data_IF_810889845101
#
_entry.id   IF_810889845101
#
_cell.length_a   1.000
_cell.length_b   1.000
_cell.length_c   1.000
_cell.angle_alpha   90.00
_cell.angle_beta   90.00
_cell.angle_gamma   90.00
#
_symmetry.space_group_name_H-M   'P 1'
#
loop_
_entity.id
_entity.type
_entity.pdbx_description
1 polymer ?
#
# COMPACT_ATOMS: atom_id res chain seq x y z
N UNK A 1 15.15 -53.45 -4.25
CA UNK A 1 14.50 -52.06 -3.05
C UNK A 1 14.67 -50.86 -3.04
N UNK A 2 15.72 -50.31 -2.55
CA UNK A 2 16.47 -49.49 -1.99
C UNK A 2 16.60 -48.35 -3.03
N UNK A 3 16.96 -48.39 -4.07
CA UNK A 3 17.14 -47.81 -5.11
C UNK A 3 15.96 -47.11 -5.45
N UNK A 4 14.60 -47.86 -5.64
CA UNK A 4 13.52 -47.12 -6.12
C UNK A 4 13.08 -45.84 -4.69
N UNK A 5 13.21 -46.63 -3.69
CA UNK A 5 12.86 -45.89 -2.34
C UNK A 5 13.70 -43.96 -2.76
N UNK A 6 15.06 -44.41 -2.88
CA UNK A 6 15.89 -43.18 -3.12
C UNK A 6 15.49 -41.97 -4.10
N UNK A 7 14.79 -42.55 -5.33
CA UNK A 7 14.15 -41.72 -6.42
C UNK A 7 13.12 -41.24 -6.03
N UNK A 8 12.30 -42.24 -5.16
CA UNK A 8 10.49 -41.37 -4.69
C UNK A 8 11.08 -40.30 -3.75
N UNK A 9 11.76 -40.09 -3.08
CA UNK A 9 12.09 -39.43 -1.71
C UNK A 9 12.73 -38.27 -2.57
N UNK A 10 13.61 -38.25 -3.53
CA UNK A 10 14.43 -36.97 -4.29
C UNK A 10 13.24 -36.48 -5.34
N UNK A 11 12.26 -37.02 -5.86
CA UNK A 11 10.74 -36.22 -6.54
C UNK A 11 10.07 -35.93 -5.48
N UNK A 12 9.97 -36.13 -3.99
CA UNK A 12 8.75 -35.43 -3.24
C UNK A 12 9.63 -34.19 -2.85
N UNK A 13 11.20 -34.15 -2.78
CA UNK A 13 11.60 -32.91 -2.63
C UNK A 13 11.98 -31.87 -3.75
N UNK A 14 11.35 -32.40 -4.69
CA UNK A 14 11.56 -31.61 -5.84
C UNK A 14 10.26 -30.92 -6.40
N UNK A 15 8.98 -30.93 -5.26
CA UNK A 15 7.91 -29.85 -5.00
C UNK A 15 8.09 -28.78 -4.52
N UNK A 16 8.99 -27.77 -5.32
CA UNK A 16 8.24 -26.60 -5.67
C UNK A 16 8.42 -25.76 -4.43
N UNK A 17 9.26 -25.10 -3.77
CA UNK A 17 9.31 -24.41 -2.59
C UNK A 17 9.35 -23.09 -3.90
N UNK A 18 8.02 -23.11 -4.92
CA UNK A 18 7.17 -21.96 -5.67
C UNK A 18 7.30 -20.54 -4.21
N UNK A 19 8.73 -19.67 -4.27
CA UNK A 19 8.40 -18.85 -3.43
C UNK A 19 7.75 -17.78 -4.31
N UNK A 20 6.16 -17.44 -3.77
CA UNK A 20 5.47 -16.48 -4.75
C UNK A 20 6.27 -15.24 -4.54
N UNK A 21 7.79 -15.22 -5.43
CA UNK A 21 8.11 -13.80 -5.41
C UNK A 21 7.25 -12.42 -5.50
N UNK A 22 7.38 -11.47 -5.19
CA UNK A 22 7.01 -10.33 -5.06
C UNK A 22 7.21 -9.86 -6.30
N UNK A 23 6.81 -9.34 -7.32
CA UNK A 23 6.91 -8.68 -8.42
C UNK A 23 6.97 -7.33 -8.02
N UNK A 24 8.25 -6.24 -8.50
CA UNK A 24 8.80 -5.15 -8.35
C UNK A 24 8.10 -4.25 -8.90
N UNK A 25 7.18 -3.08 -8.98
CA UNK A 25 6.92 -2.22 -10.07
C UNK A 25 7.79 -1.28 -9.58
N UNK A 26 8.17 -0.09 -8.40
CA UNK A 26 8.88 0.86 -7.93
C UNK A 26 9.21 0.66 -6.65
N UNK A 27 10.22 1.28 -6.38
CA UNK A 27 11.46 1.80 -5.47
C UNK A 27 11.73 3.06 -5.54
N UNK A 28 11.43 3.15 -4.23
CA UNK A 28 11.63 4.61 -3.74
C UNK A 28 12.55 5.22 -2.38
N UNK A 29 13.93 5.75 -2.39
CA UNK A 29 14.55 5.97 -1.48
C UNK A 29 13.98 6.59 -0.50
N UNK A 30 13.99 5.93 0.72
CA UNK A 30 13.32 6.86 1.93
C UNK A 30 14.55 7.40 2.46
N UNK A 31 14.10 8.80 2.81
CA UNK A 31 14.95 10.05 3.21
C UNK A 31 14.66 10.68 4.24
N UNK A 32 14.89 11.29 5.59
CA UNK A 32 14.98 12.33 6.27
C UNK A 32 14.71 13.55 5.71
N UNK A 33 14.61 14.74 6.21
CA UNK A 33 14.34 16.45 5.96
C UNK A 33 16.01 16.82 5.79
N UNK A 34 16.91 15.62 6.38
CA UNK A 34 18.50 16.16 5.79
C UNK A 34 19.09 15.31 4.67
N UNK A 35 17.89 15.10 3.97
CA UNK A 35 18.33 13.91 2.45
C UNK A 35 19.42 12.33 3.50
N UNK A 36 19.31 12.06 4.14
CA UNK A 36 19.87 11.01 4.57
C UNK A 36 19.01 9.73 4.03
N UNK A 37 19.53 8.68 3.44
CA UNK A 37 18.45 7.83 3.08
C UNK A 37 18.72 6.73 4.80
N UNK A 38 17.55 7.16 4.94
CA UNK A 38 16.69 5.62 6.15
C UNK A 38 16.65 4.28 5.73
N UNK A 39 16.08 4.02 4.72
CA UNK A 39 15.71 2.65 3.56
C UNK A 39 15.41 2.75 2.19
N UNK A 40 14.38 2.13 1.85
CA UNK A 40 13.77 1.97 0.27
C UNK A 40 12.05 1.27 1.19
N UNK A 41 11.33 2.36 0.44
CA UNK A 41 9.91 2.04 -0.30
C UNK A 41 9.73 1.16 -1.43
N UNK A 42 9.14 0.24 -1.09
CA UNK A 42 8.74 -0.78 -2.58
C UNK A 42 7.49 -0.40 -2.65
N UNK A 43 7.17 -0.73 -4.01
CA UNK A 43 5.73 -0.81 -4.43
C UNK A 43 5.60 -2.07 -5.54
N UNK A 44 4.91 -2.89 -5.42
CA UNK A 44 4.57 -4.61 -5.89
C UNK A 44 4.47 -3.34 -7.88
N UNK A 45 4.76 -4.69 -8.60
CA UNK A 45 3.48 -4.53 -9.38
C UNK A 45 2.12 -4.69 -9.48
N UNK A 46 1.18 -3.57 -9.99
CA UNK A 46 -0.46 -3.79 -9.68
C UNK A 46 -1.22 -4.81 -9.75
N UNK A 47 -1.58 -5.30 -9.10
CA UNK A 47 -2.67 -6.08 -10.20
C UNK A 47 -4.27 -5.57 -10.17
N UNK A 48 -5.10 -5.91 -11.03
CA UNK A 48 -6.48 -5.88 -11.00
C UNK A 48 -7.68 -6.59 -10.29
N UNK A 49 -8.75 -5.91 -9.66
CA UNK A 49 -10.09 -6.74 -9.46
C UNK A 49 -11.04 -6.38 -9.39
N UNK A 50 -12.28 -7.30 -9.49
CA UNK A 50 -13.47 -7.16 -9.52
C UNK A 50 -14.30 -6.95 -8.10
N UNK A 51 -13.92 -5.42 -7.51
CA UNK A 51 -14.61 -5.35 -6.32
C UNK A 51 -14.51 -6.25 -5.05
N UNK A 52 -12.67 -6.33 -4.94
CA UNK A 52 -12.07 -6.56 -4.01
C UNK A 52 -12.38 -8.32 -4.18
N UNK A 53 -12.40 -8.89 -5.93
CA UNK A 53 -12.33 -10.25 -6.22
C UNK A 53 -11.81 -10.79 -7.58
N UNK A 54 -11.90 -11.92 -7.49
CA UNK A 54 -11.20 -11.96 -9.13
C UNK A 54 -10.00 -11.36 -9.61
N UNK A 55 -8.99 -11.20 -8.58
CA UNK A 55 -7.80 -10.51 -8.81
C UNK A 55 -6.67 -11.61 -10.19
N UNK A 56 -5.83 -10.24 -10.74
CA UNK A 56 -4.98 -11.08 -11.51
C UNK A 56 -4.34 -9.63 -11.96
N UNK A 57 -2.71 -10.62 -12.63
CA UNK A 57 -2.11 -8.92 -12.63
C UNK A 57 -2.32 -8.76 -14.17
N UNK A 58 -3.10 -8.85 -15.00
CA UNK A 58 -4.00 -8.41 -16.09
C UNK A 58 -5.38 -7.99 -16.10
N UNK A 59 -5.67 -6.59 -16.55
CA UNK A 59 -7.29 -6.29 -16.14
C UNK A 59 -8.50 -6.92 -16.83
N UNK A 60 -9.33 -7.15 -16.11
CA UNK A 60 -10.28 -8.16 -16.96
C UNK A 60 -11.32 -7.34 -17.34
N UNK A 61 -12.29 -7.16 -18.34
CA UNK A 61 -13.63 -6.48 -18.93
C UNK A 61 -14.55 -5.82 -17.52
N UNK A 62 -14.32 -6.50 -16.24
CA UNK A 62 -15.33 -6.03 -14.85
C UNK A 62 -14.40 -5.84 -14.29
N UNK A 63 -13.14 -5.40 -14.01
CA UNK A 63 -12.03 -4.69 -12.85
C UNK A 63 -12.88 -3.58 -13.02
N UNK A 64 -13.00 -3.05 -11.21
CA UNK A 64 -13.05 -1.96 -10.91
C UNK A 64 -12.22 -0.70 -9.79
N UNK A 65 -11.04 -1.82 -9.72
CA UNK A 65 -10.05 -1.14 -8.79
C UNK A 65 -8.62 -2.00 -9.28
N UNK A 66 -7.72 -1.64 -8.40
CA UNK A 66 -5.98 -2.00 -8.39
C UNK A 66 -6.03 -2.52 -6.55
N UNK A 67 -4.69 -3.34 -6.77
CA UNK A 67 -4.13 -3.87 -5.62
C UNK A 67 -3.06 -3.81 -6.13
N UNK A 68 -2.05 -3.41 -4.37
CA UNK A 68 -0.92 -3.04 -4.66
C UNK A 68 -0.40 -3.31 -3.29
N UNK A 69 1.59 -4.21 -2.75
CA UNK A 69 1.82 -4.76 -1.82
C UNK A 69 3.00 -3.15 -2.11
N UNK A 70 2.73 -2.60 -0.83
CA UNK A 70 3.86 -1.36 -0.39
C UNK A 70 4.53 -1.62 0.92
N UNK A 71 5.64 -1.65 0.38
CA UNK A 71 7.03 -2.31 1.45
C UNK A 71 7.95 -1.60 2.22
N UNK A 72 7.96 -0.64 3.26
CA UNK A 72 8.71 -0.05 4.04
C UNK A 72 10.69 -1.21 3.85
N UNK A 73 11.40 -1.08 3.97
CA UNK A 73 12.59 -1.33 4.86
C UNK A 73 13.65 -0.61 4.97
N UNK A 74 13.70 -0.38 6.45
CA UNK A 74 15.02 0.81 6.80
C UNK A 74 16.23 -0.18 6.95
N UNK A 75 16.31 -0.94 6.07
CA UNK A 75 17.95 -1.30 5.90
C UNK A 75 17.17 -2.64 4.47
N UNK A 76 18.14 -2.72 3.59
CA UNK A 76 18.67 -3.68 2.66
C UNK A 76 18.16 -5.38 3.27
N UNK A 77 18.19 -5.41 4.09
CA UNK A 77 17.19 -7.09 4.88
C UNK A 77 15.45 -6.86 5.46
N UNK A 78 15.81 -5.83 5.13
CA UNK A 78 14.09 -5.54 5.60
C UNK A 78 13.75 -5.84 7.37
N UNK A 79 14.75 -6.03 8.15
CA UNK A 79 14.93 -6.43 9.34
C UNK A 79 15.28 -4.93 10.51
N UNK A 80 14.30 -4.52 11.42
CA UNK A 80 15.01 -3.53 12.49
C UNK A 80 16.34 -3.81 13.38
N UNK A 81 16.29 -5.12 13.31
CA UNK A 81 17.93 -5.45 14.34
C UNK A 81 19.10 -4.95 13.72
N UNK A 82 19.80 -4.20 14.18
CA UNK A 82 21.01 -3.71 13.80
C UNK A 82 20.87 -2.63 12.58
N UNK A 83 20.13 -1.87 12.07
CA UNK A 83 20.50 -0.71 11.33
C UNK A 83 19.37 0.37 11.40
N UNK A 84 18.67 0.99 12.48
CA UNK A 84 17.59 1.79 12.42
C UNK A 84 18.50 3.05 12.27
N UNK A 85 18.61 3.11 11.36
CA UNK A 85 19.62 5.17 10.87
C UNK A 85 18.65 5.94 11.40
N UNK A 86 17.61 5.92 11.19
CA UNK A 86 16.50 6.92 11.79
C UNK A 86 16.82 7.56 13.24
N UNK A 87 17.02 6.34 14.04
CA UNK A 87 17.07 6.53 15.50
C UNK A 87 15.40 6.46 15.43
N UNK A 88 14.31 5.45 14.70
CA UNK A 88 12.92 5.67 14.91
C UNK A 88 12.57 4.62 16.19
N UNK A 89 11.62 5.26 17.34
CA UNK A 89 11.31 4.50 18.02
C UNK A 89 10.50 2.81 17.25
N UNK A 90 9.13 3.72 15.83
CA UNK A 90 8.78 2.64 14.99
C UNK A 90 8.31 3.35 14.06
N UNK A 91 8.85 2.64 12.91
CA UNK A 91 8.00 3.05 11.69
C UNK A 91 6.72 3.13 11.60
N UNK A 92 5.99 4.17 10.93
CA UNK A 92 4.41 3.76 10.49
C UNK A 92 3.96 4.47 9.15
N UNK A 93 2.95 3.78 8.72
CA UNK A 93 2.60 4.59 7.65
C UNK A 93 1.64 5.44 7.31
N UNK A 94 1.33 6.60 6.80
CA UNK A 94 0.49 7.48 6.64
C UNK A 94 -0.07 7.48 5.16
N UNK A 95 -1.28 7.35 5.16
CA UNK A 95 -1.41 7.13 3.16
C UNK A 95 -2.99 8.40 3.44
N UNK A 96 -2.95 8.93 2.13
CA UNK A 96 -3.85 9.98 1.85
C UNK A 96 -4.66 9.56 0.93
N UNK A 97 -6.05 9.63 0.50
CA UNK A 97 -6.68 9.59 -0.59
C UNK A 97 -7.04 11.02 -1.28
N UNK A 98 -6.79 10.73 -2.67
CA UNK A 98 -7.94 11.80 -3.63
C UNK A 98 -8.63 11.14 -4.34
N UNK A 99 -10.22 11.18 -4.41
CA UNK A 99 -10.67 10.67 -5.31
C UNK A 99 -11.72 12.09 -5.94
N UNK A 100 -12.25 11.47 -7.06
CA UNK A 100 -13.54 12.70 -7.86
C UNK A 100 -14.74 11.64 -7.56
N UNK A 101 -14.88 10.34 -7.32
CA UNK A 101 -16.32 9.70 -6.96
C UNK A 101 -17.18 10.17 -6.41
N UNK A 102 -18.14 10.02 -6.45
CA UNK A 102 -19.43 10.19 -5.49
C UNK A 102 -19.03 9.26 -4.17
N UNK A 103 -19.08 10.08 -2.72
CA UNK A 103 -19.02 10.12 -1.56
C UNK A 103 -19.84 9.80 -0.96
N UNK A 104 -19.37 8.74 0.61
CA UNK A 104 -20.79 8.80 1.35
C UNK A 104 -20.75 9.75 2.40
N UNK A 105 -21.93 9.84 3.02
CA UNK A 105 -21.88 10.95 3.94
C UNK A 105 -20.63 11.13 5.00
N UNK A 106 -19.91 11.77 5.15
CA UNK A 106 -18.78 12.19 6.08
C UNK A 106 -17.51 11.82 5.03
N UNK A 107 -17.54 11.49 4.41
CA UNK A 107 -16.25 11.25 3.61
C UNK A 107 -15.82 12.63 2.65
N UNK A 108 -14.98 12.96 2.57
CA UNK A 108 -14.18 13.99 1.89
C UNK A 108 -13.19 13.52 0.47
N UNK A 109 -13.17 14.33 -0.07
CA UNK A 109 -12.45 14.23 -1.82
C UNK A 109 -11.04 13.78 -1.62
N UNK A 110 -10.87 14.37 -0.68
CA UNK A 110 -8.78 14.39 0.21
C UNK A 110 -9.28 13.85 1.49
N UNK A 111 -8.55 13.07 1.89
CA UNK A 111 -8.67 12.44 3.24
C UNK A 111 -8.04 11.78 3.71
N UNK A 112 -7.03 11.42 4.86
CA UNK A 112 -6.20 9.96 5.41
C UNK A 112 -6.95 9.38 5.18
N UNK A 113 -6.42 8.32 4.60
CA UNK A 113 -7.07 6.68 4.49
C UNK A 113 -7.23 5.70 4.80
N UNK A 114 -8.05 6.08 5.87
CA UNK A 114 -8.29 4.98 7.21
C UNK A 114 -10.16 5.40 7.84
N UNK A 115 -10.24 3.96 8.30
CA UNK A 115 -11.23 4.25 8.82
C UNK A 115 -11.91 5.30 10.02
N UNK A 116 -12.49 6.06 9.63
CA UNK A 116 -13.01 7.53 10.76
C UNK A 116 -12.69 6.89 12.20
N UNK A 117 -13.31 5.91 13.00
CA UNK A 117 -13.29 5.43 14.21
C UNK A 117 -11.74 4.98 15.00
N UNK A 118 -10.65 5.31 13.66
CA UNK A 118 -9.61 5.00 14.20
C UNK A 118 -9.15 6.26 15.39
N UNK A 119 -8.41 5.99 16.25
CA UNK A 119 -7.64 7.09 17.16
C UNK A 119 -6.56 7.56 17.02
N UNK A 120 -5.54 7.04 16.16
CA UNK A 120 -4.74 7.23 15.27
C UNK A 120 -4.26 7.23 13.61
N UNK A 121 -3.66 8.20 13.11
CA UNK A 121 -3.92 8.28 11.78
C UNK A 121 -3.40 7.20 10.68
N UNK A 122 -2.73 6.12 11.09
CA UNK A 122 -1.96 5.19 11.09
C UNK A 122 -2.44 3.97 9.75
N UNK A 123 -2.16 3.49 8.80
CA UNK A 123 -2.98 2.71 8.09
C UNK A 123 -2.53 1.35 8.35
N UNK A 124 -1.00 1.49 9.00
CA UNK A 124 -0.62 0.03 9.77
C UNK A 124 -1.19 -0.19 10.92
N UNK A 125 -2.60 -0.31 11.62
CA UNK A 125 -3.44 -0.46 12.10
C UNK A 125 -4.25 -1.34 11.79
N UNK A 126 -5.11 -2.36 12.82
CA UNK A 126 -6.36 -3.31 12.61
C UNK A 126 -7.46 -2.18 13.05
N UNK A 127 -8.33 -2.99 11.61
CA UNK A 127 -8.72 -4.03 10.74
C UNK A 127 -7.94 -3.93 9.55
N UNK A 128 -7.52 -2.81 9.14
CA UNK A 128 -6.26 -2.55 7.68
C UNK A 128 -5.36 -4.02 7.57
N UNK A 129 -5.25 -4.39 6.67
CA UNK A 129 -4.39 -5.29 6.07
C UNK A 129 -2.88 -4.77 6.45
N UNK A 130 -1.95 -5.54 7.33
CA UNK A 130 -0.49 -4.90 7.31
C UNK A 130 0.11 -6.33 8.32
N UNK A 131 1.34 -5.59 8.16
CA UNK A 131 2.28 -6.40 8.45
C UNK A 131 3.68 -6.11 8.69
N UNK A 132 4.21 -6.86 10.14
CA UNK A 132 5.90 -6.41 10.54
C UNK A 132 6.80 -7.39 10.08
N UNK A 133 8.26 -7.07 10.11
CA UNK A 133 9.21 -8.02 9.97
C UNK A 133 9.20 -9.33 8.87
N UNK A 134 9.46 -10.37 9.15
CA UNK A 134 9.28 -11.50 8.64
C UNK A 134 7.56 -11.68 9.22
N UNK A 135 6.22 -11.81 8.50
CA UNK A 135 5.15 -12.02 8.17
C UNK A 135 4.66 -12.20 7.58
N UNK A 136 3.74 -13.10 7.51
CA UNK A 136 2.40 -13.74 6.13
C UNK A 136 1.49 -12.48 5.65
N UNK A 137 1.69 -12.83 4.70
CA UNK A 137 0.49 -11.91 3.53
C UNK A 137 -0.77 -11.83 4.29
N UNK A 138 -1.76 -11.64 3.95
CA UNK A 138 -3.19 -11.69 4.36
C UNK A 138 -3.92 -12.47 4.56
N UNK A 139 -4.70 -13.01 5.52
CA UNK A 139 -5.64 -14.33 5.52
C UNK A 139 -6.46 -14.16 4.13
N UNK A 140 -7.04 -13.12 3.99
CA UNK A 140 -7.80 -12.72 2.90
C UNK A 140 -7.28 -12.77 1.70
N UNK A 141 -7.33 -13.70 0.51
CA UNK A 141 -6.60 -13.51 -1.05
C UNK A 141 -7.37 -13.45 -1.88
N UNK A 142 -9.20 -13.54 -1.95
CA UNK A 142 -10.24 -12.92 -2.55
C UNK A 142 -9.73 -12.07 -3.90
N UNK A 143 -8.99 -11.03 -3.07
CA UNK A 143 -8.40 -9.89 -3.68
C UNK A 143 -7.09 -9.60 -4.03
N UNK A 144 -6.43 -11.19 -4.37
CA UNK A 144 -4.63 -11.13 -4.58
C UNK A 144 -4.91 -12.03 -5.43
N UNK A 145 -3.94 -11.68 -6.44
CA UNK A 145 -3.42 -12.91 -7.41
C UNK A 145 -2.83 -13.68 -7.02
N UNK A 146 -2.29 -13.85 -5.92
CA UNK A 146 -1.93 -15.24 -5.25
C UNK A 146 -2.82 -16.09 -4.41
N UNK A 147 -2.60 -17.57 -4.48
CA UNK A 147 -3.49 -18.61 -3.79
C UNK A 147 -3.66 -18.63 -2.75
N UNK A 148 -1.88 -18.14 -1.68
CA UNK A 148 -0.94 -18.72 -0.43
C UNK A 148 -0.56 -17.29 0.04
N UNK A 149 -1.05 -17.92 1.81
CA UNK A 149 0.01 -17.03 2.19
C UNK A 149 1.23 -16.81 2.23
N UNK A 150 1.91 -16.02 1.51
CA UNK A 150 3.24 -15.96 0.92
C UNK A 150 3.97 -15.19 1.87
N UNK A 151 5.21 -16.00 2.54
CA UNK A 151 5.75 -14.88 3.42
C UNK A 151 6.85 -14.23 2.71
N UNK A 152 6.67 -12.27 3.26
CA UNK A 152 7.49 -11.75 3.58
C UNK A 152 8.12 -10.68 4.73
N UNK A 153 9.34 -10.67 4.05
CA UNK A 153 10.04 -9.14 4.97
C UNK A 153 10.16 -7.92 4.58
N UNK A 154 9.57 -7.25 5.45
CA UNK A 154 9.88 -5.67 5.33
C UNK A 154 10.01 -5.33 6.94
N UNK A 155 10.09 -4.26 7.26
CA UNK A 155 10.33 -3.42 8.67
C UNK A 155 8.74 -3.26 8.71
N UNK A 156 8.02 -2.70 7.86
CA UNK A 156 6.78 -2.80 7.37
C UNK A 156 6.14 -2.89 6.05
N UNK A 157 5.08 -3.76 5.81
CA UNK A 157 4.09 -3.97 4.38
C UNK A 157 2.52 -3.26 4.90
N UNK A 158 2.05 -3.08 3.97
CA UNK A 158 0.85 -2.68 3.47
C UNK A 158 0.45 -3.11 2.76
N UNK A 159 -1.26 -3.80 2.63
CA UNK A 159 -1.57 -4.68 1.38
C UNK A 159 -2.98 -3.97 0.69
N UNK A 160 -3.26 -2.96 0.03
CA UNK A 160 -4.14 -1.92 -0.20
C UNK A 160 -4.57 -2.61 -1.35
N UNK A 161 -6.05 -2.63 -1.82
CA UNK A 161 -7.09 -3.06 -2.60
C UNK A 161 -8.24 -1.97 -2.60
N UNK A 162 -7.87 -0.66 -3.43
CA UNK A 162 -8.62 0.19 -3.64
C UNK A 162 -9.60 -0.22 -4.97
N UNK A 163 -11.24 0.15 -5.21
CA UNK A 163 -12.19 0.60 -5.47
C UNK A 163 -13.01 1.18 -5.59
N UNK A 164 -13.46 1.77 -6.92
CA UNK A 164 -14.31 2.71 -7.43
C UNK A 164 -15.60 1.59 -8.03
N UNK A 165 -16.95 1.47 -7.36
CA UNK A 165 -17.54 0.59 -8.59
C UNK A 165 -18.40 1.69 -8.87
N UNK A 166 -18.71 1.46 -10.75
CA UNK A 166 -19.68 2.46 -11.42
C UNK A 166 -21.06 3.10 -10.48
N UNK A 167 -21.47 2.69 -9.39
CA UNK A 167 -22.27 2.92 -8.89
C UNK A 167 -22.30 4.74 -7.78
N UNK A 168 -21.19 4.62 -7.86
CA UNK A 168 -20.37 5.64 -7.14
C UNK A 168 -19.14 6.33 -8.22
N UNK A 169 -19.84 6.78 -9.43
CA UNK A 169 -18.89 7.38 -11.14
C UNK A 169 -20.21 8.44 -10.91
N UNK A 170 -19.53 9.38 -11.81
CA UNK A 170 -20.57 10.87 -11.95
C UNK A 170 -20.58 10.49 -13.25
N UNK A 171 -21.43 10.46 -14.16
CA UNK A 171 -21.35 10.44 -15.55
C UNK A 171 -21.07 11.79 -16.45
N UNK A 172 -20.22 11.23 -17.14
CA UNK A 172 -20.02 12.36 -17.94
C UNK A 172 -18.71 12.69 -17.35
N UNK A 173 -17.75 12.02 -16.58
CA UNK A 173 -16.21 11.77 -15.64
C UNK A 173 -15.59 10.78 -15.40
N UNK A 174 -14.34 10.83 -16.23
CA UNK A 174 -13.66 9.56 -15.61
C UNK A 174 -13.55 8.97 -13.59
N UNK A 175 -13.52 8.45 -13.61
CA UNK A 175 -13.39 7.80 -11.76
C UNK A 175 -11.97 8.23 -11.87
N UNK A 176 -11.48 8.69 -10.62
CA UNK A 176 -9.52 8.97 -10.50
C UNK A 176 -9.83 9.12 -8.79
N UNK A 177 -8.55 8.10 -8.90
CA UNK A 177 -7.87 7.22 -7.14
C UNK A 177 -6.94 8.09 -7.08
N UNK A 178 -6.32 8.96 -6.10
CA UNK A 178 -4.74 9.01 -6.41
C UNK A 178 -4.47 8.75 -4.79
N UNK A 179 -3.64 8.34 -4.45
CA UNK A 179 -2.85 8.11 -3.12
C UNK A 179 -1.47 8.48 -3.47
N UNK A 180 -1.22 8.88 -2.40
CA UNK A 180 0.11 9.68 -1.39
C UNK A 180 0.23 8.78 -0.14
N UNK A 181 1.42 7.71 -0.01
CA UNK A 181 1.82 6.77 1.09
C UNK A 181 2.85 6.91 1.43
N UNK A 182 3.27 7.75 2.97
CA UNK A 182 4.22 8.24 3.44
C UNK A 182 4.61 7.33 4.57
N UNK A 183 6.06 7.11 4.99
CA UNK A 183 6.34 6.78 6.27
C UNK A 183 7.09 7.42 7.25
N UNK A 184 6.32 7.20 8.38
CA UNK A 184 6.99 7.86 9.38
C UNK A 184 8.11 7.20 10.23
N UNK A 185 8.56 8.54 10.71
CA UNK A 185 9.74 7.74 12.06
C UNK A 185 8.99 8.61 13.18
N UNK A 186 8.61 7.45 14.59
CA UNK A 186 7.67 7.65 15.48
C UNK A 186 9.05 7.66 16.28
N UNK A 187 8.59 8.21 17.37
CA UNK A 187 9.47 8.62 18.82
C UNK A 187 8.73 9.01 19.71
N UNK A 188 8.97 8.33 21.36
CA UNK A 188 8.45 8.21 22.16
C UNK A 188 8.57 9.50 23.13
N UNK A 189 9.89 10.19 22.81
CA UNK A 189 10.86 11.60 23.16
C UNK A 189 10.74 12.35 21.76
N UNK A 190 10.24 13.40 21.39
CA UNK A 190 10.70 14.14 20.88
C UNK A 190 9.11 14.07 19.54
N UNK A 191 9.02 14.85 18.60
CA UNK A 191 8.60 14.93 17.41
C UNK A 191 8.71 13.45 16.16
N UNK A 192 7.40 12.87 15.70
CA UNK A 192 7.65 12.11 14.52
C UNK A 192 8.06 12.63 13.33
N UNK A 193 9.11 12.52 12.84
CA UNK A 193 9.30 12.64 11.33
C UNK A 193 8.59 12.02 10.29
N UNK A 194 7.94 13.04 9.27
CA UNK A 194 7.31 12.57 7.92
C UNK A 194 8.54 12.41 7.24
N UNK A 195 8.79 11.36 6.71
CA UNK A 195 9.78 10.66 5.81
C UNK A 195 9.42 10.96 4.02
N UNK A 196 9.91 10.05 3.33
CA UNK A 196 9.60 10.14 1.90
C UNK A 196 8.16 9.50 1.68
N UNK A 197 7.76 9.68 0.88
CA UNK A 197 6.39 9.47 0.30
C UNK A 197 6.14 8.86 -0.87
N UNK A 198 5.18 7.97 -1.40
CA UNK A 198 4.97 7.58 -2.89
C UNK A 198 3.90 7.89 -3.24
N UNK A 199 3.43 8.22 -4.34
CA UNK A 199 2.47 8.40 -5.22
C UNK A 199 1.78 7.56 -6.33
N UNK A 200 0.83 6.80 -5.98
CA UNK A 200 0.23 5.90 -7.25
C UNK A 200 -1.41 6.04 -7.22
N UNK A 201 -1.97 4.91 -7.93
CA UNK A 201 -3.46 5.53 -8.40
C UNK A 201 -3.97 4.68 -9.14
N UNK A 202 -5.06 4.78 -9.54
CA UNK A 202 -5.80 4.42 -10.94
C UNK A 202 -6.61 5.53 -11.81
N UNK A 203 -6.73 5.52 -12.71
CA UNK A 203 -7.91 6.32 -13.49
C UNK A 203 -8.84 5.01 -14.47
N UNK A 204 -10.34 5.52 -14.46
CA UNK A 204 -10.93 4.43 -15.58
C UNK A 204 -11.78 5.67 -16.18
N UNK A 205 -11.49 5.83 -17.37
CA UNK A 205 -11.66 6.51 -18.28
C UNK A 205 -13.75 6.45 -18.46
N UNK A 206 -14.45 7.85 -18.26
CA UNK A 206 -15.96 7.52 -18.78
C UNK A 206 -15.81 6.99 -20.16
N UNK A 207 -16.82 5.99 -20.28
CA UNK A 207 -17.53 5.66 -21.98
C UNK A 207 -18.73 6.28 -22.12
N UNK A 208 -19.88 6.20 -21.86
CA UNK A 208 -21.17 6.32 -21.77
C UNK A 208 -21.90 5.99 -20.73
N UNK A 209 -23.30 6.44 -20.32
CA UNK A 209 -24.26 6.07 -19.03
C UNK A 209 -24.89 4.62 -19.20
N UNK A 210 -24.42 3.88 -21.05
CA UNK A 210 -24.55 2.48 -20.85
C UNK A 210 -23.67 1.26 -20.66
N UNK A 211 -22.37 1.75 -20.94
CA UNK A 211 -21.27 0.81 -20.78
C UNK A 211 -20.54 1.23 -19.62
N UNK A 212 -20.43 2.69 -19.07
CA UNK A 212 -19.94 2.91 -17.79
C UNK A 212 -18.32 3.31 -17.87
N UNK A 213 -17.60 3.25 -17.33
CA UNK A 213 -16.32 3.01 -17.17
C UNK A 213 -15.36 1.93 -17.86
N UNK A 214 -14.27 2.15 -18.44
CA UNK A 214 -13.19 1.09 -18.50
C UNK A 214 -12.71 0.73 -17.83
N UNK A 215 -11.79 -0.58 -17.66
CA UNK A 215 -11.04 -1.23 -16.48
C UNK A 215 -10.13 0.14 -16.26
N UNK A 216 -9.36 -0.08 -14.93
CA UNK A 216 -8.30 0.89 -14.42
C UNK A 216 -7.13 0.86 -15.36
N UNK A 217 -6.99 2.16 -15.56
CA UNK A 217 -5.13 2.51 -16.04
C UNK A 217 -4.83 2.54 -15.18
N UNK A 218 -3.30 2.07 -14.58
CA UNK A 218 -2.60 2.63 -13.50
C UNK A 218 -1.58 3.83 -13.68
N UNK A 219 -1.90 4.93 -12.73
CA UNK A 219 -1.30 6.14 -12.69
C UNK A 219 -0.06 5.60 -11.90
N UNK A 220 0.89 6.29 -12.99
CA UNK A 220 2.54 5.88 -12.71
C UNK A 220 3.07 6.30 -11.69
N UNK A 221 3.80 5.18 -10.86
CA UNK A 221 3.94 5.64 -9.48
C UNK A 221 5.06 6.66 -9.34
N UNK A 222 5.26 7.71 -8.47
CA UNK A 222 6.44 8.84 -8.65
C UNK A 222 6.56 8.48 -6.64
N UNK A 223 8.40 8.61 -7.05
CA UNK A 223 8.58 8.82 -5.62
C UNK A 223 9.07 10.28 -5.34
N UNK A 224 8.48 10.78 -3.96
CA UNK A 224 8.63 12.17 -3.44
C UNK A 224 9.48 11.84 -2.07
N UNK A 225 10.72 12.98 -2.00
CA UNK A 225 11.27 13.09 -1.01
C UNK A 225 11.14 13.30 0.15
N UNK A 226 10.16 14.26 0.33
CA UNK A 226 9.07 14.60 0.80
C UNK A 226 7.53 14.98 0.92
N UNK A 227 6.75 15.06 1.31
CA UNK A 227 5.45 14.72 1.64
C UNK A 227 4.90 16.48 0.61
N UNK A 228 4.01 16.04 -0.22
CA UNK A 228 3.14 17.11 -0.89
C UNK A 228 2.62 18.13 0.27
N UNK A 229 2.64 19.51 -0.25
CA UNK A 229 1.55 20.12 0.42
C UNK A 229 -0.11 19.75 0.42
N UNK A 230 -0.67 19.12 -0.36
CA UNK A 230 -1.96 18.37 -0.61
C UNK A 230 -1.66 17.61 0.91
N UNK A 231 -0.83 16.70 1.04
CA UNK A 231 -0.91 15.59 1.93
C UNK A 231 -0.65 16.10 3.46
N UNK A 232 0.05 17.42 3.88
CA UNK A 232 0.68 18.26 4.93
C UNK A 232 -0.75 19.06 5.01
N UNK A 233 -1.12 19.54 4.21
CA UNK A 233 -2.74 20.55 4.44
C UNK A 233 -3.78 19.14 4.80
N UNK A 234 -3.99 18.14 4.26
CA UNK A 234 -4.60 17.10 4.58
C UNK A 234 -4.59 16.88 6.40
N UNK A 235 -3.47 16.33 6.46
CA UNK A 235 -3.09 16.20 7.65
C UNK A 235 -3.23 17.04 9.11
N UNK A 236 -3.06 18.70 8.73
CA UNK A 236 -3.27 19.57 9.67
C UNK A 236 -5.06 20.00 9.67
N UNK A 237 -5.69 19.13 8.57
CA UNK A 237 -7.08 19.69 8.78
C UNK A 237 -8.01 18.53 9.15
N UNK A 238 -7.86 17.65 8.96
CA UNK A 238 -8.00 16.30 9.62
C UNK A 238 -8.45 16.03 11.04
N UNK A 239 -9.87 16.35 11.30
CA UNK A 239 -10.59 16.11 12.60
C UNK A 239 -10.40 14.82 13.45
N UNK A 240 -9.61 13.81 12.66
CA UNK A 240 -9.86 12.38 13.61
C UNK A 240 -8.57 12.40 14.19
N UNK A 241 -7.54 13.49 14.26
CA UNK A 241 -6.34 13.06 15.73
C UNK A 241 -5.78 14.44 16.28
N UNK A 242 -6.01 14.15 17.20
CA UNK A 242 -4.68 14.51 18.45
C UNK A 242 -3.50 14.42 17.87
N UNK A 243 -3.32 13.63 17.29
CA UNK A 243 -1.83 13.12 16.73
C UNK A 243 -1.16 13.99 15.62
N UNK A 244 -1.52 15.15 15.42
CA UNK A 244 -1.05 16.16 14.68
C UNK A 244 0.04 16.73 16.01
N UNK A 245 -0.26 17.05 17.09
CA UNK A 245 0.57 17.43 18.18
C UNK A 245 2.25 16.54 18.22
N UNK A 246 2.21 15.65 17.46
CA UNK A 246 3.38 14.68 17.74
C UNK A 246 4.24 14.86 16.66
N UNK A 247 3.78 15.21 15.58
CA UNK A 247 4.53 14.98 14.09
C UNK A 247 4.89 16.45 13.89
N UNK A 248 5.98 16.67 13.20
CA UNK A 248 7.21 17.28 12.90
C UNK A 248 7.22 17.11 11.08
N UNK A 249 6.38 18.06 10.45
CA UNK A 249 6.38 17.90 9.26
C UNK A 249 7.12 19.12 8.31
N UNK A 250 7.85 20.19 9.39
CA UNK A 250 8.25 21.41 8.67
C UNK A 250 10.13 21.09 8.57
#
# INVERSE_FOLDING_TARGET
MHLIIRVLILFILSASTLANTLQVGKICAVVNANNNQLGLLVLSDFWFHSGRNNAAYTATDNATGIGVEIHFFSNQAGQLSHRNLGQCNKYRVLQVRKTNSQLNAGEHPIQVDIPAYFEQPFYDNSPLEFGYKTHKTPIDNSDKPWFSRAVRASTIGIYDTPYVSDAYGIDGQDIRVEFETCIVCQRYQGFDQLLSCATWGYQRDYLNEETGWTEPDILTPQCLAHASEQFKNTLETSLIVDYQYWLDWR
#
